data_IF_996912172457
#
_entry.id   IF_996912172457
#
_cell.length_a   1.000
_cell.length_b   1.000
_cell.length_c   1.000
_cell.angle_alpha   90.00
_cell.angle_beta   90.00
_cell.angle_gamma   90.00
#
_symmetry.space_group_name_H-M   'P 1'
#
loop_
_entity.id
_entity.type
_entity.pdbx_description
1 polymer ?
#
# COMPACT_ATOMS: atom_id res chain seq x y z
N UNK A 1 -47.06 -19.39 -110.05
CA UNK A 1 -47.68 -20.28 -108.12
C UNK A 1 -45.97 -20.75 -107.72
N UNK A 2 -44.50 -20.64 -108.70
CA UNK A 2 -43.87 -20.87 -108.08
C UNK A 2 -43.00 -19.30 -107.55
N UNK A 3 -43.02 -18.38 -108.12
CA UNK A 3 -42.97 -16.66 -108.22
C UNK A 3 -43.60 -16.42 -106.80
N UNK A 4 -45.20 -16.77 -106.46
CA UNK A 4 -45.52 -16.45 -105.16
C UNK A 4 -45.16 -16.60 -103.92
N UNK A 5 -44.36 -18.21 -104.14
CA UNK A 5 -43.76 -18.84 -102.86
C UNK A 5 -42.07 -18.36 -102.78
N UNK A 6 -41.33 -17.51 -103.79
CA UNK A 6 -40.37 -16.68 -103.75
C UNK A 6 -40.07 -15.70 -103.00
N UNK A 7 -41.30 -14.95 -103.14
CA UNK A 7 -41.83 -13.48 -102.64
C UNK A 7 -42.30 -13.72 -101.45
N UNK A 8 -43.08 -14.63 -100.67
CA UNK A 8 -43.30 -15.32 -99.63
C UNK A 8 -41.82 -15.30 -98.61
N UNK A 9 -41.34 -16.39 -99.23
CA UNK A 9 -39.96 -16.64 -98.79
C UNK A 9 -39.18 -15.63 -98.01
N UNK A 10 -38.61 -14.64 -99.18
CA UNK A 10 -38.20 -13.80 -99.31
C UNK A 10 -38.68 -12.62 -97.80
N UNK A 11 -39.64 -13.02 -97.92
CA UNK A 11 -40.50 -12.06 -96.67
C UNK A 11 -40.13 -12.42 -95.78
N UNK A 12 -40.28 -13.47 -95.39
CA UNK A 12 -40.02 -14.58 -94.26
C UNK A 12 -38.58 -14.02 -93.70
N UNK A 13 -37.67 -14.11 -94.68
CA UNK A 13 -35.92 -14.07 -94.42
C UNK A 13 -35.80 -12.35 -93.75
N UNK A 14 -36.69 -11.97 -94.40
CA UNK A 14 -36.68 -10.67 -94.28
C UNK A 14 -37.15 -10.13 -92.59
N UNK A 15 -38.28 -10.81 -92.40
CA UNK A 15 -38.66 -10.21 -90.69
C UNK A 15 -38.09 -10.67 -89.75
N UNK A 16 -37.20 -12.35 -90.51
CA UNK A 16 -36.70 -13.14 -89.70
C UNK A 16 -35.06 -12.41 -89.00
N UNK A 17 -34.21 -11.78 -90.19
CA UNK A 17 -33.42 -10.99 -89.91
C UNK A 17 -33.91 -9.83 -89.19
N UNK A 18 -34.88 -9.01 -89.12
CA UNK A 18 -35.25 -7.22 -88.63
C UNK A 18 -35.71 -7.75 -87.44
N UNK A 19 -35.84 -9.28 -86.64
CA UNK A 19 -35.73 -9.93 -85.12
C UNK A 19 -34.52 -10.18 -84.81
N UNK A 20 -33.73 -10.90 -85.42
CA UNK A 20 -32.22 -10.97 -85.06
C UNK A 20 -31.71 -9.78 -85.01
N UNK A 21 -31.53 -8.40 -85.56
CA UNK A 21 -31.13 -7.13 -85.66
C UNK A 21 -31.81 -6.23 -84.13
N UNK A 22 -33.02 -6.40 -84.38
CA UNK A 22 -33.51 -6.16 -83.05
C UNK A 22 -32.92 -6.81 -81.59
N UNK A 23 -32.60 -8.06 -81.67
CA UNK A 23 -32.64 -8.76 -80.61
C UNK A 23 -30.99 -8.26 -80.00
N UNK A 24 -30.04 -8.34 -81.44
CA UNK A 24 -28.97 -8.10 -81.29
C UNK A 24 -28.69 -6.90 -80.90
N UNK A 25 -29.20 -5.76 -80.94
CA UNK A 25 -29.32 -4.35 -80.49
C UNK A 25 -29.87 -5.08 -78.57
N UNK A 26 -30.83 -5.35 -79.03
CA UNK A 26 -31.18 -5.61 -76.88
C UNK A 26 -30.13 -5.69 -75.94
N UNK A 27 -29.54 -6.94 -77.03
CA UNK A 27 -28.31 -7.79 -76.27
C UNK A 27 -27.06 -6.03 -76.01
N UNK A 28 -27.06 -5.73 -77.06
CA UNK A 28 -25.74 -5.26 -76.78
C UNK A 28 -25.83 -3.75 -76.00
N UNK A 29 -27.34 -3.35 -75.87
CA UNK A 29 -27.96 -2.31 -75.13
C UNK A 29 -27.29 -2.44 -73.70
N UNK A 30 -27.69 -4.29 -73.03
CA UNK A 30 -27.95 -4.78 -72.22
C UNK A 30 -26.42 -4.91 -71.51
N UNK A 31 -25.50 -5.56 -72.38
CA UNK A 31 -23.60 -5.69 -72.42
C UNK A 31 -23.29 -3.78 -71.74
N UNK A 32 -23.23 -3.03 -72.70
CA UNK A 32 -23.08 -2.11 -72.25
C UNK A 32 -23.58 -1.10 -71.04
N UNK A 33 -24.75 -1.26 -70.51
CA UNK A 33 -25.03 -1.04 -69.49
C UNK A 33 -24.60 -2.33 -68.03
N UNK A 34 -24.45 -3.40 -68.44
CA UNK A 34 -24.04 -4.13 -67.09
C UNK A 34 -22.13 -3.81 -67.21
N UNK A 35 -21.62 -3.35 -68.18
CA UNK A 35 -20.31 -3.28 -68.58
C UNK A 35 -20.09 -1.38 -67.14
N UNK A 36 -21.12 -1.12 -67.95
CA UNK A 36 -20.70 0.36 -67.00
C UNK A 36 -20.96 0.23 -65.30
N UNK A 37 -22.24 -0.41 -65.22
CA UNK A 37 -22.18 -0.53 -63.66
C UNK A 37 -20.83 -1.02 -63.03
N UNK A 38 -20.50 -2.39 -63.46
CA UNK A 38 -19.42 -2.64 -63.57
C UNK A 38 -17.90 -2.16 -63.31
N UNK A 39 -17.55 -1.01 -63.80
CA UNK A 39 -16.97 -0.07 -63.93
C UNK A 39 -17.17 0.88 -62.66
N UNK A 40 -18.66 1.28 -62.77
CA UNK A 40 -18.82 1.89 -61.43
C UNK A 40 -18.87 1.05 -60.02
N UNK A 41 -18.66 -0.21 -59.64
CA UNK A 41 -18.29 -1.21 -58.55
C UNK A 41 -17.14 -0.88 -58.63
N UNK A 42 -16.13 -1.57 -59.29
CA UNK A 42 -14.84 -1.07 -58.89
C UNK A 42 -14.56 -0.07 -58.61
N UNK A 43 -14.87 1.06 -58.98
CA UNK A 43 -14.49 2.44 -58.86
C UNK A 43 -14.99 2.74 -57.21
N UNK A 44 -15.92 2.44 -56.59
CA UNK A 44 -16.35 1.94 -55.01
C UNK A 44 -15.37 1.34 -54.75
N UNK A 45 -15.04 0.23 -54.81
CA UNK A 45 -14.58 -0.65 -54.40
C UNK A 45 -13.29 -0.31 -53.93
N UNK A 46 -12.44 0.32 -54.77
CA UNK A 46 -11.80 1.40 -54.57
C UNK A 46 -11.34 1.76 -53.90
N UNK A 47 -12.10 2.87 -53.73
CA UNK A 47 -12.19 3.78 -52.70
C UNK A 47 -12.28 3.59 -51.56
N UNK A 48 -13.62 2.31 -51.36
CA UNK A 48 -13.71 1.92 -50.16
C UNK A 48 -12.53 1.58 -49.38
N UNK A 49 -11.60 0.09 -50.64
CA UNK A 49 -10.66 -0.23 -50.01
C UNK A 49 -9.26 1.23 -49.91
N UNK A 50 -9.21 2.27 -50.46
CA UNK A 50 -8.53 3.55 -49.90
C UNK A 50 -9.23 3.74 -48.46
N UNK A 51 -9.99 3.93 -48.53
CA UNK A 51 -10.73 4.95 -46.71
C UNK A 51 -10.09 3.61 -46.16
N UNK A 52 -10.38 2.13 -45.90
CA UNK A 52 -9.96 1.52 -45.48
C UNK A 52 -8.25 1.58 -44.67
N UNK A 53 -8.01 1.13 -46.06
CA UNK A 53 -5.98 1.78 -45.43
C UNK A 53 -5.86 3.33 -44.90
N UNK A 54 -6.36 3.61 -45.40
CA UNK A 54 -6.46 5.10 -44.88
C UNK A 54 -6.53 5.12 -43.18
N UNK A 55 -8.07 4.44 -43.04
CA UNK A 55 -8.16 4.41 -41.53
C UNK A 55 -7.47 3.28 -40.50
N UNK A 56 -7.14 2.25 -41.27
CA UNK A 56 -5.84 1.39 -40.84
C UNK A 56 -4.47 1.62 -40.33
N UNK A 57 -4.00 2.70 -41.42
CA UNK A 57 -2.65 3.53 -41.32
C UNK A 57 -2.56 4.86 -39.89
N UNK A 58 -4.06 4.96 -39.73
CA UNK A 58 -4.37 6.05 -38.57
C UNK A 58 -4.24 5.27 -37.27
N UNK A 59 -4.98 3.89 -37.25
CA UNK A 59 -5.20 3.68 -36.16
C UNK A 59 -3.51 2.55 -35.56
N UNK A 60 -3.04 2.50 -36.35
CA UNK A 60 -1.68 1.73 -36.19
C UNK A 60 -0.87 2.77 -35.11
N UNK A 61 -0.85 3.73 -35.62
CA UNK A 61 0.06 4.83 -35.22
C UNK A 61 -0.45 4.90 -33.80
N UNK A 62 -1.86 5.24 -33.58
CA UNK A 62 -2.66 5.27 -31.79
C UNK A 62 -2.89 3.99 -31.24
N UNK A 63 -2.81 3.29 -31.74
CA UNK A 63 -2.82 1.50 -30.83
C UNK A 63 -1.59 1.20 -30.33
N UNK A 64 -0.12 2.01 -31.20
CA UNK A 64 0.98 0.87 -30.31
C UNK A 64 1.47 2.05 -29.13
N UNK A 65 0.91 3.42 -28.98
CA UNK A 65 1.17 4.23 -28.40
C UNK A 65 0.26 3.63 -27.17
N UNK A 66 -1.06 3.23 -27.22
CA UNK A 66 -2.06 3.04 -26.17
C UNK A 66 -1.40 1.76 -25.78
N UNK A 67 -1.26 0.60 -26.41
CA UNK A 67 -0.80 -0.84 -26.36
C UNK A 67 0.67 -0.52 -25.09
N UNK A 68 1.50 0.20 -25.88
CA UNK A 68 2.82 0.17 -24.69
C UNK A 68 2.29 1.07 -23.24
N UNK A 69 1.84 1.98 -23.45
CA UNK A 69 0.79 2.36 -21.98
C UNK A 69 0.16 1.68 -21.22
N UNK A 70 -0.92 1.05 -21.83
CA UNK A 70 -1.22 -0.01 -21.46
C UNK A 70 -0.74 -1.52 -20.39
N UNK A 71 0.69 -2.10 -21.30
CA UNK A 71 1.38 -3.16 -20.61
C UNK A 71 2.19 -2.57 -19.55
N UNK A 72 2.70 -1.15 -19.71
CA UNK A 72 2.95 -0.08 -18.52
C UNK A 72 2.42 -0.12 -17.40
N UNK A 73 0.92 0.29 -17.57
CA UNK A 73 0.26 0.11 -16.42
C UNK A 73 -0.07 -1.10 -15.83
N UNK A 74 -0.25 -2.19 -16.37
CA UNK A 74 -0.54 -3.56 -16.11
C UNK A 74 1.02 -4.47 -15.32
N UNK A 75 1.84 -3.46 -15.56
CA UNK A 75 3.72 -3.74 -15.21
C UNK A 75 3.43 -3.68 -13.71
N UNK A 76 3.26 -2.10 -13.86
CA UNK A 76 2.99 -1.02 -12.46
C UNK A 76 1.95 -1.83 -11.28
N UNK A 77 0.77 -2.21 -12.08
CA UNK A 77 -0.57 -2.56 -11.58
C UNK A 77 0.15 -4.39 -10.35
N UNK A 78 1.08 -4.96 -11.03
CA UNK A 78 1.49 -5.72 -10.48
C UNK A 78 2.63 -6.43 -9.46
N UNK A 79 3.74 -4.97 -10.08
CA UNK A 79 4.59 -4.40 -8.80
C UNK A 79 3.80 -4.15 -7.58
N UNK A 80 2.57 -3.16 -7.82
CA UNK A 80 1.97 -3.00 -6.69
C UNK A 80 1.32 -4.17 -5.70
N UNK A 81 0.55 -4.81 -6.65
CA UNK A 81 -0.52 -5.67 -5.94
C UNK A 81 1.31 -6.77 -5.19
N UNK A 82 2.48 -7.11 -5.34
CA UNK A 82 3.32 -7.84 -5.09
C UNK A 82 3.90 -6.92 -3.67
N UNK A 83 3.63 -5.90 -3.99
CA UNK A 83 3.88 -4.82 -2.39
C UNK A 83 2.85 -5.33 -1.03
N UNK A 84 2.17 -4.91 -1.97
CA UNK A 84 0.72 -5.18 -1.27
C UNK A 84 0.79 -6.17 -0.30
N UNK A 85 1.34 -7.68 -0.81
CA UNK A 85 1.24 -9.23 -0.59
C UNK A 85 2.42 -9.25 0.84
N UNK A 86 3.51 -8.63 0.30
CA UNK A 86 4.64 -8.74 1.41
C UNK A 86 4.46 -7.76 2.80
N UNK A 87 3.44 -6.56 2.39
CA UNK A 87 3.20 -5.69 3.63
C UNK A 87 2.41 -6.27 4.47
N UNK A 88 1.19 -6.58 4.01
CA UNK A 88 -0.06 -7.67 4.66
C UNK A 88 1.01 -8.70 5.08
N UNK A 89 1.86 -9.84 4.46
CA UNK A 89 2.69 -10.87 5.55
C UNK A 89 3.25 -10.35 6.60
N UNK A 90 3.95 -9.29 6.26
CA UNK A 90 4.84 -8.43 7.59
C UNK A 90 3.60 -7.70 8.26
N UNK A 91 2.60 -7.26 8.24
CA UNK A 91 1.60 -6.77 9.16
C UNK A 91 1.02 -8.02 10.31
N UNK A 92 1.17 -9.29 9.36
CA UNK A 92 -0.08 -10.58 9.92
C UNK A 92 1.31 -11.21 11.36
N UNK A 93 2.41 -10.53 9.93
CA UNK A 93 3.64 -11.31 11.09
C UNK A 93 3.87 -10.39 12.35
N UNK A 94 3.82 -9.21 12.70
CA UNK A 94 3.49 -8.13 13.51
C UNK A 94 2.12 -8.52 14.47
N UNK A 95 1.14 -8.86 13.82
CA UNK A 95 0.11 -8.81 14.89
C UNK A 95 0.06 -10.01 15.48
N UNK A 96 0.77 -11.14 14.90
CA UNK A 96 0.53 -12.58 15.31
C UNK A 96 1.25 -12.01 16.68
N UNK A 97 3.01 -11.82 16.53
CA UNK A 97 3.70 -11.12 17.50
C UNK A 97 3.44 -10.25 18.63
N UNK A 98 2.80 -9.34 18.28
CA UNK A 98 1.93 -8.96 19.51
C UNK A 98 0.73 -9.79 20.16
N UNK A 99 0.19 -10.36 19.53
CA UNK A 99 -0.97 -11.19 20.14
C UNK A 99 -0.16 -12.79 21.07
N UNK A 100 1.07 -12.92 20.73
CA UNK A 100 1.74 -13.99 21.82
C UNK A 100 2.32 -13.29 22.84
N UNK A 101 2.68 -11.69 22.27
CA UNK A 101 3.14 -11.54 24.06
C UNK A 101 2.08 -11.13 24.95
N UNK A 102 0.92 -10.60 24.04
CA UNK A 102 -0.37 -10.23 25.14
C UNK A 102 -1.19 -11.40 25.31
N UNK A 103 -0.84 -12.68 25.02
CA UNK A 103 -1.07 -14.22 25.24
C UNK A 103 -0.11 -14.49 26.83
N UNK A 104 1.31 -13.97 26.33
CA UNK A 104 2.27 -14.67 27.33
C UNK A 104 1.66 -13.39 28.64
N UNK A 105 1.44 -12.19 28.15
CA UNK A 105 1.80 -11.21 29.49
C UNK A 105 0.52 -11.56 30.31
N UNK A 106 -1.01 -11.90 29.07
CA UNK A 106 -2.17 -12.37 30.35
C UNK A 106 -2.21 -13.70 30.82
N UNK A 107 -1.55 -14.83 30.34
CA UNK A 107 -1.51 -16.13 30.79
C UNK A 107 -0.64 -16.64 31.78
N UNK A 108 0.29 -15.65 31.77
CA UNK A 108 1.37 -15.37 32.97
C UNK A 108 0.34 -14.79 34.24
N UNK A 109 -0.38 -13.63 34.22
CA UNK A 109 -1.24 -13.72 34.90
C UNK A 109 -2.40 -14.42 35.77
N UNK A 110 -2.97 -14.93 34.79
CA UNK A 110 -4.21 -15.79 35.21
C UNK A 110 -3.20 -17.26 35.90
N UNK A 111 -2.08 -17.58 35.49
CA UNK A 111 -1.30 -18.75 35.96
C UNK A 111 -0.55 -18.18 37.22
N UNK A 112 -0.05 -17.03 37.50
CA UNK A 112 0.95 -16.34 38.41
C UNK A 112 -0.45 -16.72 39.86
N UNK A 113 -1.66 -16.00 39.66
CA UNK A 113 -2.95 -15.47 40.41
C UNK A 113 -3.36 -16.56 41.04
N UNK A 114 -3.44 -17.84 39.97
CA UNK A 114 -3.49 -19.49 40.42
C UNK A 114 -2.65 -19.99 41.12
N UNK A 115 -1.61 -20.27 40.79
CA UNK A 115 -0.18 -20.41 41.64
C UNK A 115 -0.07 -19.76 43.09
N UNK A 116 0.09 -18.60 43.22
CA UNK A 116 0.56 -17.71 44.50
C UNK A 116 -0.75 -18.06 45.67
N UNK A 117 -2.45 -18.60 45.21
CA UNK A 117 -3.07 -18.66 45.65
C UNK A 117 -2.76 -19.98 46.73
N UNK A 118 -2.27 -21.12 45.29
CA UNK A 118 -1.99 -22.36 46.23
C UNK A 118 -0.77 -22.27 47.31
N UNK A 119 0.32 -21.88 46.40
CA UNK A 119 1.84 -21.87 46.92
C UNK A 119 1.44 -20.97 48.79
N UNK A 120 0.61 -20.25 49.27
CA UNK A 120 0.78 -19.58 50.66
C UNK A 120 0.30 -20.80 51.48
N UNK A 121 0.16 -21.88 51.56
CA UNK A 121 -0.28 -22.60 52.14
C UNK A 121 0.73 -24.10 52.80
N UNK A 122 1.36 -24.18 51.71
CA UNK A 122 3.18 -24.74 51.80
C UNK A 122 4.27 -24.63 51.86
N UNK A 123 4.46 -23.98 52.68
CA UNK A 123 6.57 -24.25 52.86
C UNK A 123 7.26 -23.32 52.18
N UNK A 124 8.21 -23.51 52.80
CA UNK A 124 9.55 -22.41 52.57
C UNK A 124 10.22 -23.42 51.29
N UNK A 125 11.28 -22.85 50.58
CA UNK A 125 12.21 -23.36 49.80
C UNK A 125 11.27 -24.23 48.52
N UNK A 126 12.23 -23.14 47.51
CA UNK A 126 13.08 -24.05 46.46
C UNK A 126 12.99 -22.97 45.02
N UNK A 127 14.05 -23.36 44.83
CA UNK A 127 14.43 -22.32 43.95
C UNK A 127 14.30 -22.64 42.14
N UNK A 128 14.28 -21.79 41.06
CA UNK A 128 14.99 -21.91 40.25
C UNK A 128 14.01 -22.44 38.76
N UNK A 129 13.04 -21.26 38.02
CA UNK A 129 12.53 -21.74 36.85
C UNK A 129 13.26 -20.50 36.21
N UNK A 130 13.55 -20.28 35.27
CA UNK A 130 14.34 -19.33 34.57
C UNK A 130 13.10 -18.60 33.52
N UNK A 131 13.11 -17.01 33.77
CA UNK A 131 12.21 -16.50 32.88
C UNK A 131 10.92 -15.73 33.97
N UNK A 132 11.27 -15.55 35.06
CA UNK A 132 10.63 -14.91 36.15
C UNK A 132 10.30 -13.76 35.49
N UNK A 133 8.87 -13.18 35.90
CA UNK A 133 8.31 -12.10 35.70
C UNK A 133 9.35 -11.50 37.02
N UNK A 134 9.80 -10.62 36.77
CA UNK A 134 10.98 -9.22 37.92
C UNK A 134 10.20 -9.20 38.78
N UNK A 135 9.58 -10.17 39.67
CA UNK A 135 9.66 -9.64 40.62
C UNK A 135 10.16 -8.52 41.20
N UNK A 136 9.45 -7.33 41.76
CA UNK A 136 10.22 -5.98 42.10
C UNK A 136 11.54 -6.12 42.82
N UNK A 137 12.31 -6.25 43.01
CA UNK A 137 13.55 -6.29 43.41
C UNK A 137 13.65 -5.64 44.88
N UNK A 138 13.60 -6.49 45.88
CA UNK A 138 13.23 -6.19 46.78
C UNK A 138 14.37 -5.35 47.43
N UNK A 139 14.63 -4.08 47.55
CA UNK A 139 15.82 -3.48 47.65
C UNK A 139 15.88 -2.64 49.54
N UNK A 140 16.92 -2.75 49.93
CA UNK A 140 16.29 -2.10 51.13
C UNK A 140 17.91 -1.02 51.75
N UNK A 141 17.49 0.56 51.30
CA UNK A 141 17.76 1.80 51.72
C UNK A 141 18.57 2.01 52.60
N UNK A 142 18.16 1.09 53.72
CA UNK A 142 19.24 1.16 55.09
C UNK A 142 20.54 -0.03 54.74
N UNK A 143 20.85 -1.06 54.37
CA UNK A 143 21.62 -1.75 53.79
C UNK A 143 22.71 -1.99 52.67
N UNK A 144 21.44 -0.74 51.82
CA UNK A 144 22.09 -0.65 50.37
C UNK A 144 22.19 -1.84 49.85
N UNK A 145 21.86 -2.76 50.22
CA UNK A 145 21.62 -4.44 49.32
C UNK A 145 20.40 -4.82 48.69
N UNK A 146 20.53 -5.59 47.45
CA UNK A 146 19.48 -5.66 47.25
C UNK A 146 19.49 -7.30 47.15
N UNK A 147 18.21 -7.72 46.97
CA UNK A 147 17.45 -9.28 47.11
C UNK A 147 17.45 -9.83 48.80
N UNK A 148 17.52 -8.89 49.56
CA UNK A 148 17.64 -9.57 50.68
C UNK A 148 16.66 -9.57 51.78
N UNK A 149 15.68 -7.98 51.71
CA UNK A 149 14.62 -7.75 52.36
C UNK A 149 13.84 -6.36 51.81
N UNK A 150 13.11 -6.15 52.24
CA UNK A 150 12.96 -4.45 52.05
C UNK A 150 12.86 -3.80 52.46
N UNK A 151 12.97 -2.20 52.93
CA UNK A 151 13.57 -1.10 53.83
C UNK A 151 12.69 -1.49 55.22
N UNK A 152 11.74 -2.09 55.28
CA UNK A 152 10.76 -1.67 56.28
C UNK A 152 11.08 -3.03 57.10
N UNK A 153 11.53 -3.96 56.40
CA UNK A 153 12.00 -5.45 57.34
C UNK A 153 13.25 -5.62 57.98
N UNK A 154 14.00 -4.18 57.17
CA UNK A 154 15.11 -4.43 57.99
C UNK A 154 15.59 -4.37 59.51
N UNK A 155 16.74 -5.37 59.80
CA UNK A 155 16.68 -5.30 61.26
C UNK A 155 17.52 -4.09 62.05
N UNK A 156 18.34 -3.57 61.12
CA UNK A 156 18.75 -2.41 61.98
C UNK A 156 17.56 -1.18 61.93
N UNK A 157 16.67 -1.26 61.39
CA UNK A 157 15.43 -0.87 61.57
C UNK A 157 14.76 -0.39 62.86
N UNK A 158 15.16 -1.60 63.34
CA UNK A 158 14.73 -2.39 64.92
C UNK A 158 15.45 -1.30 65.85
N UNK A 159 16.64 -1.14 65.65
CA UNK A 159 17.49 -0.77 66.61
C UNK A 159 18.02 0.44 66.73
N UNK A 160 17.28 1.45 65.64
CA UNK A 160 17.65 3.10 65.56
C UNK A 160 15.93 3.66 66.39
N UNK A 161 16.26 3.93 67.75
CA UNK A 161 15.87 5.15 68.39
C UNK A 161 16.43 6.26 67.20
N UNK A 162 14.94 6.70 66.67
CA UNK A 162 14.88 7.40 65.95
C UNK A 162 16.29 8.89 66.46
N UNK A 163 16.97 9.10 65.78
CA UNK A 163 17.08 10.79 65.31
C UNK A 163 16.60 11.48 64.17
N UNK A 164 15.44 12.09 63.41
CA UNK A 164 14.66 12.32 62.52
C UNK A 164 16.27 13.43 62.02
N UNK A 165 16.64 12.69 60.61
CA UNK A 165 17.67 13.14 59.49
C UNK A 165 17.80 12.85 58.98
N UNK A 166 16.80 12.95 57.50
CA UNK A 166 16.92 12.77 56.33
C UNK A 166 18.38 13.51 56.01
N UNK A 167 19.05 12.95 54.94
CA UNK A 167 20.76 12.46 54.57
C UNK A 167 21.00 14.11 54.33
N UNK A 168 22.20 14.29 54.83
CA UNK A 168 23.49 15.15 55.40
C UNK A 168 24.04 14.54 54.13
N UNK A 169 24.35 14.98 53.26
CA UNK A 169 25.43 15.31 52.42
C UNK A 169 26.50 15.54 52.78
N UNK A 170 27.58 15.46 53.03
CA UNK A 170 28.76 16.39 53.92
C UNK A 170 29.31 17.61 52.68
N UNK A 171 28.20 18.45 52.93
CA UNK A 171 28.58 19.68 52.19
C UNK A 171 28.99 20.24 53.53
N UNK A 172 30.34 21.02 53.88
CA UNK A 172 31.03 21.94 54.49
C UNK A 172 29.92 22.91 54.91
N UNK A 173 29.58 23.02 55.90
CA UNK A 173 27.90 23.45 56.29
C UNK A 173 27.91 25.46 57.08
N UNK A 174 29.14 26.10 57.03
CA UNK A 174 30.44 27.17 56.83
C UNK A 174 30.33 28.32 56.11
N UNK A 175 30.00 27.83 54.81
CA UNK A 175 30.37 28.42 53.63
C UNK A 175 28.35 28.95 52.70
N UNK A 176 28.28 29.74 53.67
CA UNK A 176 26.33 30.31 53.43
C UNK A 176 26.79 30.38 51.65
N UNK A 177 26.09 30.20 50.76
CA UNK A 177 26.15 30.05 49.17
C UNK A 177 25.18 31.23 48.92
N UNK A 178 25.81 32.91 48.72
CA UNK A 178 25.23 34.04 48.73
C UNK A 178 24.31 33.96 47.43
N UNK A 179 22.97 34.33 47.50
CA UNK A 179 21.92 34.87 46.37
C UNK A 179 21.36 35.52 46.18
N UNK A 180 22.19 36.00 44.41
CA UNK A 180 20.82 37.34 44.41
C UNK A 180 19.50 37.28 43.40
N UNK A 181 18.81 37.99 44.22
CA UNK A 181 17.44 38.07 43.74
C UNK A 181 17.40 39.33 42.81
N UNK A 182 18.17 39.78 41.99
CA UNK A 182 18.18 40.67 40.94
C UNK A 182 18.39 39.84 39.71
N UNK A 183 19.56 39.04 39.27
CA UNK A 183 19.92 38.01 38.75
C UNK A 183 19.66 36.96 38.67
N UNK A 184 18.61 36.47 39.67
CA UNK A 184 18.78 34.46 39.98
C UNK A 184 19.52 33.99 40.16
N UNK A 185 21.17 34.10 39.85
CA UNK A 185 22.33 33.88 40.57
C UNK A 185 22.99 33.61 41.85
N UNK A 186 23.13 32.60 42.10
CA UNK A 186 23.60 32.17 43.35
C UNK A 186 25.53 32.00 43.32
N UNK A 187 26.45 33.51 43.66
CA UNK A 187 27.21 33.68 43.15
C UNK A 187 27.86 34.97 44.20
N UNK A 188 26.78 35.98 45.02
CA UNK A 188 26.47 37.45 45.08
C UNK A 188 25.73 37.64 46.14
N UNK A 189 25.30 38.64 46.86
CA UNK A 189 24.15 39.69 47.18
C UNK A 189 23.46 40.62 46.42
N UNK A 190 22.39 40.75 46.70
CA UNK A 190 21.91 41.85 45.92
C UNK A 190 22.23 43.40 45.60
N UNK A 191 23.24 43.42 46.38
CA UNK A 191 23.94 44.65 47.17
C UNK A 191 25.16 44.70 46.21
N UNK A 192 25.39 44.26 45.50
CA UNK A 192 26.56 43.85 45.20
C UNK A 192 26.57 43.28 43.37
N UNK A 193 25.20 43.26 42.62
CA UNK A 193 25.07 42.68 41.27
C UNK A 193 25.31 43.87 40.29
N UNK A 194 25.76 43.45 39.62
CA UNK A 194 26.30 44.59 38.52
C UNK A 194 25.57 44.85 37.75
N UNK A 195 24.29 44.27 37.86
CA UNK A 195 23.10 44.63 37.44
C UNK A 195 21.95 45.84 37.85
N UNK A 196 22.31 46.00 38.80
CA UNK A 196 22.10 47.18 39.47
C UNK A 196 21.98 48.45 38.67
N UNK A 197 23.49 48.93 38.78
CA UNK A 197 23.66 49.97 37.43
C UNK A 197 22.59 50.13 36.08
N UNK A 198 21.52 49.85 36.13
CA UNK A 198 20.79 50.32 34.97
C UNK A 198 19.63 51.27 35.57
N UNK A 199 19.77 52.64 35.53
CA UNK A 199 18.92 53.77 35.83
C UNK A 199 19.38 55.05 35.76
#
# INVERSE_FOLDING_TARGET
>A
MAEAKILEYKEMEFQQNSVIEAMKRSAELEKCLMTEKLDQLEMRVREQQALVHKRQSSNDHQHSSSHHEETSYEQQIDFLNSVIVDMQRKNDELRNRVQVLEEIGLGEFEHSFQSQVITNQTNNDVGHLNGHIRTLRKYCDICELFDMHETEECPQQSSSMIPNGHSQQLINRDTIRLYCNICDRFDHEANQCPEIQIY
#
